data_IF_850812790855
#
_entry.id   IF_850812790855
#
_cell.length_a   1.000
_cell.length_b   1.000
_cell.length_c   1.000
_cell.angle_alpha   90.00
_cell.angle_beta   90.00
_cell.angle_gamma   90.00
#
_symmetry.space_group_name_H-M   'P 1'
#
loop_
_entity.id
_entity.type
_entity.pdbx_description
1 polymer ?
#
# COMPACT_ATOMS: atom_id res chain seq x y z
N UNK A 1 26.29 7.71 -15.38
CA UNK A 1 26.13 8.18 -14.98
C UNK A 1 24.82 8.94 -15.89
N UNK A 2 23.66 8.78 -15.31
CA UNK A 2 22.66 9.95 -16.22
C UNK A 2 21.91 10.59 -16.31
N UNK A 3 22.44 11.83 -16.98
CA UNK A 3 22.18 13.22 -16.77
C UNK A 3 20.55 13.45 -16.78
N UNK A 4 19.66 12.69 -17.44
CA UNK A 4 18.25 12.57 -17.66
C UNK A 4 18.08 12.72 -15.78
N UNK A 5 18.00 13.86 -15.22
CA UNK A 5 17.29 13.60 -14.16
C UNK A 5 16.51 14.53 -13.98
N UNK A 6 15.35 13.82 -12.93
CA UNK A 6 14.44 15.07 -12.78
C UNK A 6 14.06 15.53 -11.60
N UNK A 7 14.18 16.92 -11.33
CA UNK A 7 13.81 17.83 -9.64
C UNK A 7 12.90 18.62 -10.49
N UNK A 8 12.50 18.39 -9.11
CA UNK A 8 10.58 18.70 -8.57
C UNK A 8 10.64 19.80 -7.43
N UNK A 9 10.41 20.77 -6.94
CA UNK A 9 9.82 21.07 -5.86
C UNK A 9 9.08 20.48 -5.42
N UNK A 10 9.78 20.10 -3.61
CA UNK A 10 8.93 19.64 -2.81
C UNK A 10 7.25 19.39 -2.55
N UNK A 11 6.75 21.05 -2.74
CA UNK A 11 5.60 21.06 -2.96
C UNK A 11 4.33 20.79 -4.37
N UNK A 12 5.71 20.66 -5.46
CA UNK A 12 4.69 19.65 -6.62
C UNK A 12 3.80 18.56 -5.80
N UNK A 13 2.67 18.57 -6.94
CA UNK A 13 1.80 17.49 -6.09
C UNK A 13 2.08 15.81 -7.32
N UNK A 14 2.39 14.89 -6.69
CA UNK A 14 2.06 14.12 -7.11
C UNK A 14 1.35 13.34 -8.41
N UNK A 15 0.34 13.82 -8.73
CA UNK A 15 0.06 14.57 -10.20
C UNK A 15 0.41 14.61 -11.30
N UNK A 16 1.58 15.63 -10.72
CA UNK A 16 2.30 16.40 -11.66
C UNK A 16 3.51 15.62 -11.58
N UNK A 17 3.98 15.10 -10.45
CA UNK A 17 5.47 14.20 -10.57
C UNK A 17 5.00 13.09 -11.49
N UNK A 18 3.86 12.53 -11.14
CA UNK A 18 3.90 11.04 -12.12
C UNK A 18 3.69 11.19 -13.68
N UNK A 19 3.18 12.38 -14.16
CA UNK A 19 3.28 12.57 -15.25
C UNK A 19 4.72 13.41 -15.85
N UNK A 20 5.42 13.73 -15.19
CA UNK A 20 6.99 14.42 -14.91
C UNK A 20 7.61 13.40 -15.28
N UNK A 21 7.46 12.21 -14.51
CA UNK A 21 8.10 10.99 -15.01
C UNK A 21 7.97 10.16 -15.76
N UNK A 22 6.76 10.21 -16.51
CA UNK A 22 6.48 9.22 -17.76
C UNK A 22 6.82 9.82 -19.12
N UNK A 23 6.77 11.31 -18.60
CA UNK A 23 7.18 12.02 -20.05
C UNK A 23 8.56 12.33 -20.10
N UNK A 24 9.55 12.32 -19.05
CA UNK A 24 10.95 12.43 -19.05
C UNK A 24 11.32 10.89 -18.85
N UNK A 25 10.56 10.25 -19.26
CA UNK A 25 11.06 8.31 -19.64
C UNK A 25 12.07 8.10 -18.33
N UNK A 26 11.92 8.26 -16.93
CA UNK A 26 12.64 8.62 -15.94
C UNK A 26 11.86 7.78 -14.83
N UNK A 27 12.73 7.05 -13.37
CA UNK A 27 11.74 6.33 -12.79
C UNK A 27 12.01 6.98 -11.20
N UNK A 28 12.42 8.40 -11.34
CA UNK A 28 12.86 8.99 -9.92
C UNK A 28 12.44 10.38 -9.98
N UNK A 29 12.09 11.14 -8.71
CA UNK A 29 11.95 12.68 -8.62
C UNK A 29 13.04 12.82 -7.68
N UNK A 30 14.20 13.92 -8.08
CA UNK A 30 15.04 14.27 -6.63
C UNK A 30 13.88 15.33 -6.48
N UNK A 31 13.63 15.56 -5.13
CA UNK A 31 13.26 16.43 -4.87
C UNK A 31 13.88 17.97 -3.68
N UNK A 32 13.23 19.24 -4.44
CA UNK A 32 14.04 20.24 -3.92
C UNK A 32 13.12 20.85 -3.30
N UNK A 33 14.04 21.72 -1.92
CA UNK A 33 13.52 23.17 -1.33
C UNK A 33 13.48 24.16 -2.24
N UNK A 34 12.37 25.29 -1.76
CA UNK A 34 12.26 26.60 -2.28
C UNK A 34 13.77 27.13 -2.71
N UNK A 35 14.85 26.91 -1.94
CA UNK A 35 16.36 26.95 -2.14
C UNK A 35 17.03 26.71 -2.99
N UNK A 36 16.29 25.12 -3.66
CA UNK A 36 17.32 24.65 -4.23
C UNK A 36 17.90 23.50 -3.63
N UNK A 37 18.27 23.11 -2.55
CA UNK A 37 18.32 22.38 -1.96
C UNK A 37 17.97 20.61 -1.76
N UNK A 38 18.45 19.71 -2.18
CA UNK A 38 18.26 18.05 -2.14
C UNK A 38 17.47 18.17 -0.64
N UNK A 39 16.38 17.62 -1.02
CA UNK A 39 15.36 17.00 0.33
C UNK A 39 14.92 15.77 0.12
N UNK A 40 14.58 15.36 -0.91
CA UNK A 40 13.85 13.96 -0.73
C UNK A 40 14.06 13.30 -2.29
N UNK A 41 13.67 12.07 -2.34
CA UNK A 41 13.39 11.19 -3.36
C UNK A 41 12.33 10.50 -3.75
N UNK A 42 11.65 10.85 -4.53
CA UNK A 42 10.26 9.63 -4.69
C UNK A 42 10.31 9.12 -6.22
N UNK A 43 10.24 7.84 -6.21
CA UNK A 43 10.21 7.20 -7.27
C UNK A 43 8.84 6.25 -7.73
N UNK A 44 8.57 5.97 -9.06
CA UNK A 44 7.33 5.88 -9.45
C UNK A 44 6.55 4.52 -8.41
N UNK A 45 7.07 3.49 -7.46
CA UNK A 45 7.09 2.61 -6.99
C UNK A 45 6.49 3.57 -5.40
N UNK A 46 6.90 4.53 -5.24
CA UNK A 46 6.64 5.36 -4.01
C UNK A 46 4.98 6.08 -4.15
N UNK A 47 5.13 6.23 -5.92
CA UNK A 47 3.39 7.10 -6.15
C UNK A 47 2.48 6.32 -6.46
N UNK A 48 2.77 4.68 -6.57
CA UNK A 48 2.23 4.11 -7.41
C UNK A 48 1.34 3.23 -5.56
N UNK A 49 2.50 3.07 -4.55
CA UNK A 49 2.08 2.18 -3.28
C UNK A 49 1.93 2.98 -2.70
N UNK A 50 2.54 4.45 -2.65
CA UNK A 50 2.04 5.28 -1.52
C UNK A 50 0.80 5.94 -1.65
N UNK A 51 0.58 7.15 -3.02
CA UNK A 51 -0.32 7.76 -3.24
C UNK A 51 -1.54 6.70 -3.70
N UNK A 52 -1.47 5.71 -4.88
CA UNK A 52 -2.73 5.06 -5.30
C UNK A 52 -3.25 4.32 -4.77
N UNK A 53 -2.03 3.47 -4.30
CA UNK A 53 -2.43 2.06 -3.38
C UNK A 53 -3.37 2.63 -1.94
N UNK A 54 -2.74 4.17 -1.30
CA UNK A 54 -3.66 4.72 -0.24
C UNK A 54 -4.84 5.68 0.04
N UNK A 55 -4.82 5.59 -1.65
CA UNK A 55 -5.75 6.66 -2.02
C UNK A 55 -5.25 7.98 -1.70
N UNK A 56 -4.34 8.55 -1.84
CA UNK A 56 -3.80 9.68 -1.31
C UNK A 56 -4.96 10.62 -2.14
N UNK A 57 -5.03 12.04 -1.97
CA UNK A 57 -5.41 12.69 -2.81
C UNK A 57 -4.21 13.42 -4.15
N UNK A 58 -4.37 13.29 -5.54
CA UNK A 58 -3.24 13.48 -6.20
C UNK A 58 -2.83 14.81 -6.62
N UNK A 59 -3.33 15.65 -5.49
CA UNK A 59 -2.88 17.06 -5.03
C UNK A 59 -1.57 16.93 -4.05
N UNK A 60 -1.68 16.27 -3.17
CA UNK A 60 -0.69 15.43 -2.24
C UNK A 60 0.48 16.10 -2.74
N UNK A 61 1.19 16.75 -1.74
CA UNK A 61 2.84 17.31 -2.56
C UNK A 61 3.78 15.97 -2.12
N UNK A 62 4.79 16.20 -3.26
CA UNK A 62 5.26 14.86 -2.89
C UNK A 62 6.56 15.13 -1.72
N UNK A 63 6.77 16.10 -0.81
CA UNK A 63 7.23 16.07 0.37
C UNK A 63 6.62 14.90 1.15
N UNK A 64 5.44 14.53 1.04
CA UNK A 64 5.01 13.82 2.36
C UNK A 64 4.63 12.12 1.60
N UNK A 65 4.99 12.28 0.48
CA UNK A 65 5.47 10.28 0.35
C UNK A 65 6.85 10.19 -0.51
N UNK A 66 8.23 11.59 -0.22
CA UNK A 66 9.58 11.38 -0.46
C UNK A 66 9.88 10.56 1.00
N UNK A 67 11.17 9.92 0.23
CA UNK A 67 12.48 9.42 1.32
C UNK A 67 13.19 11.12 1.51
N UNK A 68 13.37 10.91 2.89
CA UNK A 68 14.42 12.47 3.49
C UNK A 68 15.55 12.14 3.50
N UNK A 69 15.70 10.59 3.95
CA UNK A 69 17.20 10.02 4.07
C UNK A 69 17.79 9.84 2.40
N UNK A 70 18.22 10.81 2.23
CA UNK A 70 19.09 10.79 0.47
C UNK A 70 20.75 10.27 0.50
N UNK A 71 20.75 9.39 0.39
CA UNK A 71 22.77 8.98 0.20
C UNK A 71 23.17 9.55 -1.80
N UNK A 72 23.73 10.41 -1.25
CA UNK A 72 24.42 11.20 -2.71
C UNK A 72 26.12 11.63 -3.02
N UNK A 73 26.69 11.11 -3.76
CA UNK A 73 28.08 11.17 -4.03
C UNK A 73 28.12 12.56 -4.72
N UNK A 74 29.58 13.46 -4.40
CA UNK A 74 30.26 14.04 -5.37
C UNK A 74 30.44 13.55 -6.78
N UNK A 75 30.63 14.69 -7.79
CA UNK A 75 30.92 14.81 -9.32
C UNK A 75 32.18 13.92 -9.41
N UNK A 76 33.44 14.15 -8.60
CA UNK A 76 34.63 13.58 -8.80
C UNK A 76 34.83 11.99 -8.11
N UNK A 77 33.86 11.13 -7.09
CA UNK A 77 33.68 10.17 -6.49
C UNK A 77 33.46 9.32 -7.90
N UNK A 78 34.56 8.27 -7.24
CA UNK A 78 34.82 6.37 -8.12
C UNK A 78 33.60 6.02 -8.09
N UNK A 79 33.70 5.43 -9.22
CA UNK A 79 32.46 4.06 -9.35
C UNK A 79 32.15 3.34 -8.43
N UNK A 80 33.20 2.88 -7.59
CA UNK A 80 33.58 2.03 -6.28
C UNK A 80 32.60 2.52 -5.05
N UNK A 81 32.85 3.88 -5.16
CA UNK A 81 31.84 4.96 -3.95
C UNK A 81 30.73 4.94 -4.29
N UNK A 82 30.29 4.89 -5.23
CA UNK A 82 28.69 4.63 -5.57
C UNK A 82 28.23 3.53 -5.47
N UNK A 83 28.84 2.18 -5.82
CA UNK A 83 28.43 1.02 -5.57
C UNK A 83 28.28 0.54 -4.50
N UNK A 84 29.56 0.91 -3.30
CA UNK A 84 29.52 0.46 -1.79
C UNK A 84 28.61 1.08 -1.10
N UNK A 85 28.15 2.88 -1.60
CA UNK A 85 27.10 3.46 -1.12
C UNK A 85 25.63 2.65 -1.08
N UNK A 86 25.36 2.14 -2.22
CA UNK A 86 24.37 1.57 -3.08
C UNK A 86 24.42 -0.11 -1.85
N UNK A 87 25.40 -0.85 -1.70
CA UNK A 87 25.34 -1.88 -1.27
C UNK A 87 25.26 -1.47 0.56
N UNK A 88 25.77 -0.64 0.87
CA UNK A 88 25.42 -0.70 2.29
C UNK A 88 24.28 -0.12 2.65
N UNK A 89 23.76 1.04 1.88
CA UNK A 89 21.96 1.34 2.30
C UNK A 89 20.98 0.47 1.35
N UNK A 90 21.29 -0.42 0.61
CA UNK A 90 20.59 -1.03 0.26
C UNK A 90 19.75 -0.33 -1.11
N UNK A 91 20.03 0.86 -1.40
CA UNK A 91 19.85 1.87 -2.54
C UNK A 91 19.87 1.71 -3.61
N UNK A 92 19.00 1.89 -4.79
CA UNK A 92 19.24 1.41 -6.16
C UNK A 92 19.68 2.53 -6.76
N UNK A 93 20.04 4.08 -6.51
CA UNK A 93 19.68 5.46 -6.89
C UNK A 93 20.25 6.10 -5.94
N UNK A 94 21.70 7.02 -6.77
CA UNK A 94 22.23 7.90 -5.55
C UNK A 94 22.59 8.86 -6.79
N UNK A 95 22.13 10.13 -6.32
CA UNK A 95 22.35 11.22 -6.58
C UNK A 95 23.26 11.82 -6.94
N UNK A 96 23.89 12.72 -8.04
CA UNK A 96 25.21 13.36 -8.10
C UNK A 96 25.27 14.62 -7.96
N UNK A 97 25.98 14.92 -6.68
CA UNK A 97 25.86 16.81 -6.55
C UNK A 97 27.04 17.48 -6.55
N UNK A 98 26.92 18.41 -7.07
CA UNK A 98 28.30 19.02 -7.04
C UNK A 98 28.16 20.72 -6.21
N UNK A 99 28.68 21.23 -5.72
CA UNK A 99 29.16 21.68 -4.63
C UNK A 99 29.05 23.46 -5.53
N UNK A 100 27.86 24.38 -5.37
CA UNK A 100 27.76 25.30 -6.14
C UNK A 100 28.18 26.72 -5.05
N UNK A 101 28.50 27.75 -5.48
CA UNK A 101 28.37 29.48 -4.39
C UNK A 101 27.90 29.24 -3.11
N UNK A 102 27.83 29.98 -1.90
CA UNK A 102 27.38 29.92 -0.96
C UNK A 102 27.32 28.18 -0.01
N UNK A 103 27.99 27.49 -0.12
CA UNK A 103 28.11 26.10 0.51
C UNK A 103 26.91 24.83 0.21
N UNK A 104 25.96 25.61 -1.23
CA UNK A 104 24.29 24.55 -1.09
C UNK A 104 25.48 23.44 -2.41
N UNK A 105 24.19 22.49 -2.41
CA UNK A 105 24.65 21.47 -3.62
C UNK A 105 23.07 21.22 -4.88
N UNK A 106 23.91 21.07 -5.74
CA UNK A 106 23.25 21.39 -6.53
C UNK A 106 22.95 20.03 -7.38
N UNK A 107 22.09 18.86 -7.33
CA UNK A 107 22.35 17.69 -8.70
C UNK A 107 22.45 17.64 -9.80
N UNK A 108 23.16 17.29 -10.01
CA UNK A 108 23.88 17.27 -11.70
C UNK A 108 23.57 15.99 -12.53
N UNK A 109 23.30 15.02 -11.65
CA UNK A 109 23.11 13.53 -12.26
C UNK A 109 22.48 12.25 -11.18
N UNK A 110 22.58 11.36 -11.54
CA UNK A 110 22.01 10.35 -11.10
C UNK A 110 22.53 8.80 -11.48
N UNK A 111 23.19 8.01 -10.93
CA UNK A 111 23.89 6.56 -10.41
C UNK A 111 22.61 5.52 -10.80
N UNK A 112 21.99 5.50 -11.38
CA UNK A 112 20.78 3.92 -11.12
C UNK A 112 21.78 2.79 -11.44
N UNK A 113 21.29 1.45 -10.53
CA UNK A 113 21.57 0.31 -10.88
C UNK A 113 21.43 -0.16 -12.22
N UNK A 114 20.52 0.15 -12.94
CA UNK A 114 20.85 -0.21 -14.14
C UNK A 114 22.00 0.85 -15.37
N UNK A 115 22.46 1.62 -14.74
CA UNK A 115 23.30 2.46 -15.70
C UNK A 115 24.36 1.68 -14.77
N UNK A 116 24.42 1.04 -14.09
CA UNK A 116 25.99 0.14 -13.05
C UNK A 116 26.04 -0.78 -14.01
N UNK A 117 24.66 -2.05 -14.34
CA UNK A 117 24.86 -2.98 -15.32
C UNK A 117 24.49 -2.31 -16.61
N UNK A 118 24.42 -1.91 -17.42
CA UNK A 118 24.96 -1.46 -18.59
C UNK A 118 26.26 -0.57 -18.92
N UNK A 119 26.70 -0.48 -17.66
CA UNK A 119 28.20 0.04 -17.89
C UNK A 119 29.34 -1.31 -18.25
N UNK A 120 29.02 -2.16 -18.15
CA UNK A 120 29.97 -3.60 -17.55
C UNK A 120 31.19 -3.60 -17.41
N UNK A 121 31.52 -2.15 -16.09
CA UNK A 121 32.64 -2.19 -15.50
C UNK A 121 32.32 -2.76 -14.17
N UNK A 122 31.41 -2.74 -13.76
CA UNK A 122 30.90 -3.33 -12.43
C UNK A 122 30.92 -4.61 -12.37
N UNK A 123 31.24 -5.42 -11.67
CA UNK A 123 31.36 -7.12 -11.27
C UNK A 123 30.17 -7.59 -10.98
N UNK A 124 29.76 -8.37 -11.49
CA UNK A 124 28.49 -9.12 -11.38
C UNK A 124 27.89 -9.01 -9.33
N UNK A 125 29.10 -9.52 -9.15
CA UNK A 125 29.29 -9.66 -7.76
C UNK A 125 28.30 -8.72 -6.78
N UNK A 126 28.82 -7.30 -7.01
CA UNK A 126 29.00 -6.10 -6.39
C UNK A 126 27.50 -5.83 -6.56
N UNK A 127 26.69 -6.17 -7.86
CA UNK A 127 25.17 -5.85 -8.13
C UNK A 127 24.72 -6.56 -7.61
N UNK A 128 24.88 -7.97 -7.44
CA UNK A 128 24.29 -8.52 -6.93
C UNK A 128 24.11 -8.57 -5.54
N UNK A 129 25.07 -8.51 -4.36
CA UNK A 129 25.26 -7.74 -3.31
C UNK A 129 24.42 -6.62 -2.94
N UNK A 130 24.25 -5.10 -3.75
CA UNK A 130 23.34 -4.61 -4.02
C UNK A 130 21.45 -4.54 -3.81
N UNK A 131 21.49 -5.69 -4.67
CA UNK A 131 20.03 -6.64 -4.90
C UNK A 131 19.59 -7.29 -3.73
N UNK A 132 20.67 -7.35 -3.16
CA UNK A 132 20.18 -8.57 -1.80
C UNK A 132 20.20 -7.60 -0.43
N UNK A 133 21.39 -6.81 -0.66
CA UNK A 133 21.06 -5.51 0.34
C UNK A 133 19.96 -5.22 0.12
N UNK A 134 18.73 -4.51 -0.67
CA UNK A 134 17.85 -4.12 -0.69
C UNK A 134 16.27 -5.10 -0.52
N UNK A 135 16.74 -6.28 -0.33
CA UNK A 135 15.85 -7.63 0.14
C UNK A 135 15.87 -7.70 1.15
N UNK A 136 17.01 -7.17 2.11
CA UNK A 136 16.98 -7.11 3.56
C UNK A 136 17.01 -5.70 4.21
N UNK A 137 17.08 -4.85 3.41
CA UNK A 137 16.82 -3.75 4.05
C UNK A 137 15.70 -3.12 3.33
N UNK A 138 14.79 -3.56 3.06
CA UNK A 138 13.08 -3.47 3.13
C UNK A 138 12.42 -4.25 4.13
N UNK A 139 13.17 -4.92 5.08
CA UNK A 139 12.90 -5.38 6.10
C UNK A 139 13.45 -4.85 7.86
N UNK A 140 14.30 -3.65 7.42
CA UNK A 140 15.08 -3.16 8.11
C UNK A 140 15.03 -1.48 8.27
N UNK A 141 14.81 -1.28 7.36
CA UNK A 141 14.80 0.55 6.69
C UNK A 141 14.14 1.27 7.75
N UNK A 142 14.34 1.97 8.85
CA UNK A 142 13.24 2.66 10.02
C UNK A 142 12.73 3.94 9.56
N UNK A 143 13.26 4.67 8.86
CA UNK A 143 12.66 5.82 8.13
C UNK A 143 11.86 5.78 7.06
N UNK A 144 12.70 5.14 5.90
CA UNK A 144 11.25 4.65 5.03
C UNK A 144 10.03 3.59 5.98
N UNK A 145 10.51 2.62 6.80
CA UNK A 145 9.36 2.46 7.56
C UNK A 145 8.54 3.20 8.66
N UNK A 146 8.71 4.44 8.85
CA UNK A 146 7.86 5.33 9.34
C UNK A 146 6.28 5.57 8.23
N UNK A 147 6.64 5.76 7.43
CA UNK A 147 6.30 6.25 6.03
C UNK A 147 5.37 5.21 5.72
N UNK A 148 5.73 3.90 5.08
CA UNK A 148 5.37 2.71 4.97
C UNK A 148 4.86 1.80 5.88
N UNK A 149 5.15 2.00 6.89
CA UNK A 149 4.39 1.41 8.47
C UNK A 149 3.92 2.22 8.71
N UNK A 150 3.89 3.64 9.03
CA UNK A 150 2.66 4.40 9.31
C UNK A 150 1.51 4.45 7.95
N UNK A 151 1.61 4.00 6.85
CA UNK A 151 0.78 3.52 5.58
C UNK A 151 -0.08 2.37 5.85
N UNK A 152 0.46 1.51 5.99
CA UNK A 152 0.22 -0.20 6.81
C UNK A 152 -1.11 0.21 7.34
N UNK A 153 -0.52 0.95 8.55
CA UNK A 153 -1.24 0.88 9.83
C UNK A 153 -2.32 1.95 9.83
N UNK A 154 -2.11 3.01 8.21
CA UNK A 154 -3.31 3.76 7.78
C UNK A 154 -4.26 2.62 7.21
N UNK A 155 -3.98 1.68 6.35
CA UNK A 155 -4.60 1.06 5.84
C UNK A 155 -5.21 0.72 6.34
N UNK A 156 -5.01 -0.16 7.49
CA UNK A 156 -5.88 -1.34 8.64
C UNK A 156 -6.77 -0.63 8.89
N UNK A 157 -6.51 0.95 9.68
CA UNK A 157 -6.86 1.66 9.75
C UNK A 157 -8.20 2.29 9.70
N UNK A 158 -7.79 2.47 8.24
CA UNK A 158 -8.86 3.16 7.35
C UNK A 158 -9.95 1.66 7.04
N UNK A 159 -9.01 0.72 6.89
CA UNK A 159 -10.27 -0.49 6.60
C UNK A 159 -11.13 -0.54 8.21
N UNK A 160 -10.72 -0.42 9.06
CA UNK A 160 -11.80 -0.76 10.19
C UNK A 160 -12.53 0.39 10.79
N UNK A 161 -12.01 1.90 9.72
CA UNK A 161 -12.77 2.90 10.36
C UNK A 161 -14.42 2.48 9.26
N UNK A 162 -13.90 2.39 8.11
CA UNK A 162 -14.94 2.40 7.40
C UNK A 162 -15.61 0.87 7.37
N UNK A 163 -15.34 -0.08 8.25
CA UNK A 163 -16.38 -0.90 8.36
C UNK A 163 -17.09 -0.56 9.70
N UNK A 164 -16.47 0.29 10.19
CA UNK A 164 -17.06 0.61 11.83
C UNK A 164 -18.77 1.41 11.05
N UNK A 165 -17.84 2.73 10.40
CA UNK A 165 -19.06 3.22 9.50
C UNK A 165 -19.87 2.36 8.95
N UNK A 166 -19.42 1.62 8.42
CA UNK A 166 -20.55 0.56 6.91
C UNK A 166 -21.57 -0.47 8.46
N UNK A 167 -20.99 -1.06 9.35
CA UNK A 167 -21.71 -1.58 10.20
C UNK A 167 -22.61 -0.78 11.39
N UNK A 168 -22.25 0.29 11.28
CA UNK A 168 -22.91 1.27 12.46
C UNK A 168 -22.29 1.00 13.89
N UNK A 169 -21.10 0.40 13.88
CA UNK A 169 -20.42 -0.27 15.36
C UNK A 169 -19.49 0.47 15.87
N UNK A 170 -19.00 0.66 17.29
CA UNK A 170 -18.06 0.94 17.82
C UNK A 170 -17.21 0.35 17.31
N UNK A 171 -15.71 1.24 17.10
CA UNK A 171 -14.71 0.91 16.34
C UNK A 171 -13.80 -0.46 16.63
N UNK A 172 -13.68 -0.65 18.06
CA UNK A 172 -13.22 -1.94 18.87
C UNK A 172 -13.95 -2.78 18.64
N UNK A 173 -15.77 -3.11 18.25
CA UNK A 173 -16.31 -3.95 17.86
C UNK A 173 -16.26 -4.70 16.57
N UNK A 174 -16.57 -3.36 15.25
CA UNK A 174 -16.21 -3.53 14.32
C UNK A 174 -14.95 -4.24 13.72
N UNK A 175 -13.70 -3.92 14.34
CA UNK A 175 -12.66 -5.12 13.98
C UNK A 175 -12.71 -6.08 14.65
N UNK A 176 -13.11 -6.63 15.45
CA UNK A 176 -13.58 -8.12 16.02
C UNK A 176 -14.52 -8.67 15.34
N UNK A 177 -15.67 -8.16 14.92
CA UNK A 177 -16.38 -8.65 13.97
C UNK A 177 -16.29 -9.02 12.71
N UNK A 178 -15.40 -7.81 11.89
CA UNK A 178 -14.85 -7.83 10.72
C UNK A 178 -13.82 -8.84 10.90
N UNK A 179 -13.31 -8.98 11.38
CA UNK A 179 -11.96 -10.49 11.23
C UNK A 179 -12.49 -11.65 11.64
N UNK A 180 -14.15 -11.90 12.46
CA UNK A 180 -14.57 -12.88 12.47
C UNK A 180 -15.53 -13.13 11.37
N UNK A 181 -16.02 -12.38 10.52
CA UNK A 181 -16.88 -12.28 9.39
C UNK A 181 -15.54 -12.95 7.91
N UNK A 182 -14.67 -12.27 8.25
CA UNK A 182 -13.28 -12.59 7.56
C UNK A 182 -13.07 -13.93 7.32
N UNK A 183 -12.79 -14.06 8.71
CA UNK A 183 -12.35 -15.43 8.74
C UNK A 183 -13.21 -17.04 8.41
N UNK A 184 -14.91 -16.68 8.60
CA UNK A 184 -15.93 -17.89 8.33
C UNK A 184 -16.10 -17.63 6.62
N UNK A 185 -16.01 -16.49 6.17
CA UNK A 185 -15.72 -16.51 4.89
C UNK A 185 -14.41 -17.42 4.06
N UNK A 186 -13.62 -16.62 4.36
CA UNK A 186 -12.30 -17.45 4.22
C UNK A 186 -12.49 -19.17 4.43
N UNK A 187 -12.99 -19.71 5.35
CA UNK A 187 -13.00 -21.25 5.32
C UNK A 187 -13.50 -21.79 4.87
N UNK A 188 -15.18 -20.83 4.58
CA UNK A 188 -16.02 -21.79 3.98
C UNK A 188 -15.74 -21.57 2.48
N UNK A 189 -14.79 -21.00 1.88
CA UNK A 189 -14.30 -20.85 0.40
C UNK A 189 -13.31 -21.79 -0.16
N UNK A 190 -13.35 -22.01 -1.06
CA UNK A 190 -12.15 -23.02 -1.74
C UNK A 190 -10.85 -22.26 -1.84
N UNK A 191 -9.96 -23.65 -1.39
CA UNK A 191 -8.28 -22.37 -1.11
C UNK A 191 -8.20 -21.49 -2.25
N UNK A 192 -8.26 -21.63 -3.60
CA UNK A 192 -7.77 -20.66 -4.54
C UNK A 192 -8.68 -19.42 -4.49
N UNK A 193 -10.04 -19.83 -4.28
CA UNK A 193 -10.59 -18.51 -4.21
C UNK A 193 -10.12 -17.64 -2.91
N UNK A 194 -10.66 -18.25 -1.62
CA UNK A 194 -9.95 -17.48 -0.61
C UNK A 194 -8.49 -17.06 -0.73
N UNK A 195 -7.65 -17.47 -1.35
CA UNK A 195 -6.26 -16.77 -1.44
C UNK A 195 -6.58 -15.02 -2.44
N UNK A 196 -7.71 -15.58 -3.57
CA UNK A 196 -7.65 -13.95 -4.04
C UNK A 196 -8.58 -13.55 -3.57
N UNK A 197 -9.46 -13.73 -2.78
CA UNK A 197 -10.50 -12.99 -2.04
C UNK A 197 -9.59 -12.33 -0.95
N UNK A 198 -7.98 -12.76 -0.18
CA UNK A 198 -7.27 -12.06 1.05
C UNK A 198 -6.39 -11.33 0.41
N UNK A 199 -6.42 -11.83 -0.98
CA UNK A 199 -4.70 -10.62 -1.76
C UNK A 199 -5.31 -9.18 -1.74
N UNK A 200 -6.39 -9.14 -1.43
CA UNK A 200 -6.79 -7.12 -1.79
C UNK A 200 -7.68 -7.12 -0.36
N UNK A 201 -7.65 -7.91 1.34
CA UNK A 201 -7.44 -7.23 2.45
C UNK A 201 -6.06 -6.44 2.29
N UNK A 202 -5.86 -5.92 3.57
CA UNK A 202 -5.61 -5.50 4.53
C UNK A 202 -4.02 -6.29 5.20
N UNK A 203 -2.70 -5.81 4.18
CA UNK A 203 -1.71 -6.42 4.80
C UNK A 203 -1.33 -7.63 6.08
N UNK A 204 -1.85 -7.16 7.18
CA UNK A 204 -1.67 -7.69 7.97
C UNK A 204 -3.30 -8.90 8.43
N UNK A 205 -4.58 -8.12 7.99
CA UNK A 205 -5.41 -9.81 7.73
C UNK A 205 -5.24 -10.51 6.77
N UNK A 206 -4.18 -10.30 5.87
CA UNK A 206 -3.49 -11.24 4.99
C UNK A 206 -2.53 -12.13 5.93
N UNK A 207 -2.04 -12.04 6.66
CA UNK A 207 -0.93 -12.42 7.60
C UNK A 207 -1.69 -13.55 8.14
N UNK A 208 -3.01 -13.46 8.84
CA UNK A 208 -3.69 -13.84 9.54
C UNK A 208 -4.34 -15.19 8.84
N UNK A 209 -4.73 -14.31 8.11
CA UNK A 209 -6.58 -15.17 7.41
C UNK A 209 -5.40 -16.49 6.07
N UNK A 210 -4.45 -16.24 5.43
CA UNK A 210 -3.22 -17.38 4.65
C UNK A 210 -3.69 -18.44 5.42
N UNK A 211 -2.82 -18.35 6.96
CA UNK A 211 -2.99 -19.76 7.61
C UNK A 211 -4.09 -20.53 7.74
N UNK A 212 -5.60 -20.03 7.74
CA UNK A 212 -6.63 -20.88 7.88
C UNK A 212 -7.60 -21.08 6.17
N UNK A 213 -6.99 -20.43 5.37
CA UNK A 213 -7.31 -20.96 3.61
C UNK A 213 -7.17 -22.24 2.98
N UNK A 214 -7.38 -23.05 4.31
CA UNK A 214 -7.71 -24.62 3.63
C UNK A 214 -8.78 -24.97 3.32
N UNK A 215 -9.43 -24.96 2.95
CA UNK A 215 -11.05 -24.57 2.50
C UNK A 215 -11.72 -25.38 1.63
N UNK A 216 -12.60 -25.63 1.10
CA UNK A 216 -14.01 -25.31 2.17
C UNK A 216 -14.41 -26.35 3.26
N UNK A 217 -14.52 -25.34 4.46
CA UNK A 217 -15.29 -26.18 5.64
C UNK A 217 -16.85 -26.00 5.33
N UNK A 218 -17.65 -27.27 5.29
CA UNK A 218 -18.52 -27.59 4.78
C UNK A 218 -19.83 -27.24 6.38
N UNK A 219 -18.95 -27.20 7.43
CA UNK A 219 -19.69 -27.34 8.46
C UNK A 219 -19.66 -25.59 8.87
N UNK A 220 -19.72 -24.68 7.75
CA UNK A 220 -19.63 -23.38 8.15
C UNK A 220 -21.22 -23.13 7.31
N UNK A 221 -21.96 -22.94 8.25
CA UNK A 221 -23.40 -22.63 7.25
C UNK A 221 -23.88 -21.32 8.09
N UNK A 222 -24.99 -20.39 7.51
CA UNK A 222 -25.66 -19.31 8.14
C UNK A 222 -25.91 -19.86 9.39
N UNK A 223 -26.52 -20.53 10.14
CA UNK A 223 -26.37 -20.68 11.38
C UNK A 223 -25.18 -20.30 11.92
N UNK A 224 -23.98 -20.84 11.82
CA UNK A 224 -22.84 -20.68 12.59
C UNK A 224 -21.86 -19.51 12.31
N UNK A 225 -22.50 -18.79 11.37
CA UNK A 225 -22.09 -17.24 10.93
C UNK A 225 -22.55 -16.63 11.84
N UNK A 226 -23.85 -16.57 11.71
CA UNK A 226 -25.15 -15.89 12.66
C UNK A 226 -24.68 -15.81 14.26
N UNK A 227 -24.48 -17.28 14.63
CA UNK A 227 -24.48 -17.43 15.92
C UNK A 227 -22.81 -17.06 16.39
N UNK A 228 -22.16 -16.98 15.56
CA UNK A 228 -21.01 -15.92 16.34
C UNK A 228 -21.04 -14.75 16.77
N UNK A 229 -21.65 -14.11 15.79
CA UNK A 229 -21.86 -12.86 16.18
C UNK A 229 -22.95 -12.73 17.62
N UNK A 230 -24.23 -13.24 17.72
CA UNK A 230 -25.05 -13.54 18.86
C UNK A 230 -24.20 -14.18 19.71
N UNK A 231 -23.67 -14.97 19.99
CA UNK A 231 -23.17 -14.85 21.55
C UNK A 231 -21.75 -14.57 21.47
N UNK A 232 -20.35 -14.54 20.13
CA UNK A 232 -19.59 -14.06 20.32
C UNK A 232 -19.63 -12.08 21.00
N UNK A 233 -21.12 -11.27 20.38
CA UNK A 233 -20.73 -10.17 20.70
C UNK A 233 -22.91 -10.03 21.25
N UNK A 234 -22.98 -10.17 21.67
CA UNK A 234 -24.46 -10.13 22.21
C UNK A 234 -25.57 -9.47 21.22
N UNK A 235 -25.04 -9.82 20.22
CA UNK A 235 -26.02 -9.38 19.02
C UNK A 235 -27.41 -9.83 19.39
N UNK A 236 -28.78 -9.04 18.69
CA UNK A 236 -29.53 -10.04 18.51
C UNK A 236 -29.39 -10.32 16.92
N UNK A 237 -30.75 -11.68 16.76
CA UNK A 237 -30.22 -12.08 15.37
C UNK A 237 -30.97 -11.18 14.29
N UNK A 238 -31.32 -10.63 14.61
CA UNK A 238 -31.62 -9.21 13.23
C UNK A 238 -30.57 -8.32 13.11
N UNK A 239 -30.02 -8.09 14.43
CA UNK A 239 -28.98 -7.26 13.84
C UNK A 239 -27.91 -8.11 13.49
N UNK A 240 -27.89 -9.07 13.82
CA UNK A 240 -26.58 -9.91 13.12
C UNK A 240 -26.44 -10.14 11.55
N UNK A 241 -27.42 -9.83 11.71
CA UNK A 241 -27.96 -10.27 9.78
C UNK A 241 -27.84 -9.09 9.15
N UNK A 242 -28.23 -8.04 9.35
CA UNK A 242 -27.98 -6.87 9.05
C UNK A 242 -26.78 -6.09 8.97
N UNK A 243 -26.21 -6.21 10.27
CA UNK A 243 -24.22 -6.44 10.34
C UNK A 243 -23.71 -6.91 9.29
N UNK A 244 -24.07 -8.43 9.04
CA UNK A 244 -23.46 -9.20 8.24
C UNK A 244 -23.59 -8.47 7.03
N UNK A 245 -24.52 -8.26 5.74
CA UNK A 245 -24.87 -7.43 4.97
C UNK A 245 -24.50 -6.35 4.48
N UNK A 246 -24.22 -5.33 5.84
CA UNK A 246 -23.42 -3.87 5.67
C UNK A 246 -22.43 -4.10 5.29
N UNK A 247 -21.53 -5.49 6.51
CA UNK A 247 -20.06 -5.36 6.52
C UNK A 247 -19.70 -6.27 4.74
N UNK A 248 -20.93 -6.65 4.13
CA UNK A 248 -20.45 -7.42 2.93
C UNK A 248 -20.47 -6.10 1.92
N UNK A 249 -21.46 -4.99 2.12
CA UNK A 249 -21.38 -3.86 1.46
C UNK A 249 -20.16 -2.86 1.65
N UNK A 250 -19.86 -3.17 2.50
CA UNK A 250 -18.57 -2.42 3.33
C UNK A 250 -17.55 -2.78 2.44
N UNK A 251 -17.01 -4.24 2.72
CA UNK A 251 -16.10 -4.64 1.18
C UNK A 251 -15.89 -4.12 0.02
N UNK A 252 -16.86 -3.96 -0.43
CA UNK A 252 -17.27 -3.04 -2.19
C UNK A 252 -16.23 -2.31 -2.27
N UNK A 253 -16.24 -1.40 -1.12
CA UNK A 253 -14.84 -0.25 -1.19
C UNK A 253 -13.71 -0.64 -1.34
N UNK A 254 -13.13 -1.76 -1.18
CA UNK A 254 -11.87 -2.45 -0.93
C UNK A 254 -11.89 -3.66 -1.70
N UNK A 255 -12.25 -4.27 -2.55
CA UNK A 255 -12.63 -5.72 -3.51
C UNK A 255 -12.77 -5.32 -4.67
N UNK A 256 -12.52 -5.75 -5.48
CA UNK A 256 -12.69 -5.83 -6.92
C UNK A 256 -14.28 -6.20 -6.79
N UNK A 257 -14.89 -5.80 -7.49
CA UNK A 257 -16.21 -6.27 -8.12
C UNK A 257 -16.43 -7.77 -8.59
N UNK A 258 -15.45 -8.43 -9.34
CA UNK A 258 -15.57 -9.61 -10.06
C UNK A 258 -14.90 -10.30 -9.08
N UNK A 259 -14.12 -9.91 -8.03
CA UNK A 259 -13.96 -11.32 -7.00
C UNK A 259 -14.58 -10.69 -6.12
N UNK A 260 -15.53 -10.27 -5.48
CA UNK A 260 -17.15 -10.18 -4.38
C UNK A 260 -17.61 -11.44 -4.77
N UNK A 261 -18.36 -10.99 -6.03
CA UNK A 261 -19.53 -11.30 -7.68
C UNK A 261 -18.63 -13.34 -6.66
N UNK A 262 -17.48 -13.50 -7.94
CA UNK A 262 -16.87 -15.05 -7.53
C UNK A 262 -17.20 -15.73 -6.03
N UNK A 263 -16.34 -14.84 -5.35
CA UNK A 263 -16.53 -15.24 -3.59
C UNK A 263 -18.33 -15.41 -3.20
N UNK A 264 -19.40 -15.03 -3.77
CA UNK A 264 -20.89 -15.60 -4.08
C UNK A 264 -21.01 -16.87 -4.54
N UNK A 265 -20.57 -16.59 -5.57
CA UNK A 265 -20.47 -17.88 -6.10
C UNK A 265 -20.27 -19.06 -5.89
N UNK A 266 -19.16 -19.35 -5.22
CA UNK A 266 -18.58 -20.49 -4.48
C UNK A 266 -18.86 -20.63 -3.08
N UNK A 267 -19.77 -19.73 -2.80
CA UNK A 267 -20.49 -19.90 -1.64
C UNK A 267 -21.89 -20.78 -1.80
N UNK A 268 -22.40 -21.78 -0.83
CA UNK A 268 -24.05 -22.44 -1.24
C UNK A 268 -24.96 -20.77 -1.03
N UNK A 269 -26.07 -20.96 -1.60
CA UNK A 269 -27.44 -20.24 -1.65
C UNK A 269 -27.54 -19.57 -0.26
N UNK A 270 -27.57 -20.31 0.76
CA UNK A 270 -28.12 -19.96 2.14
C UNK A 270 -26.85 -18.93 2.61
N UNK A 271 -25.98 -19.61 2.05
CA UNK A 271 -24.83 -18.34 2.86
C UNK A 271 -24.04 -17.22 2.16
N UNK A 272 -24.74 -17.13 1.00
CA UNK A 272 -24.79 -16.07 -0.30
C UNK A 272 -25.71 -15.20 0.49
N UNK A 273 -26.79 -15.52 0.57
CA UNK A 273 -28.35 -14.75 1.06
C UNK A 273 -27.76 -14.02 2.25
N UNK A 274 -27.27 -14.46 3.48
CA UNK A 274 -27.10 -13.95 4.90
C UNK A 274 -25.58 -12.40 3.61
N UNK A 275 -24.89 -12.28 3.21
CA UNK A 275 -24.00 -11.63 2.73
C UNK A 275 -24.53 -10.29 1.93
N UNK A 276 -25.78 -10.60 0.91
CA UNK A 276 -26.59 -10.56 -0.01
C UNK A 276 -28.12 -10.14 0.23
N UNK A 277 -28.67 -9.07 -0.09
CA UNK A 277 -29.86 -8.87 0.36
C UNK A 277 -30.60 -7.42 0.66
N UNK A 278 -31.54 -6.80 -0.39
CA UNK A 278 -31.86 -5.63 -0.30
C UNK A 278 -33.11 -5.83 1.03
N UNK A 279 -32.98 -5.35 2.42
CA UNK A 279 -33.75 -5.06 3.06
C UNK A 279 -33.58 -3.43 3.75
N UNK A 280 -34.15 -2.48 3.21
CA UNK A 280 -34.50 -1.38 3.48
C UNK A 280 -33.23 -0.10 3.16
N UNK A 281 -34.24 0.41 2.46
CA UNK A 281 -33.56 1.78 1.97
C UNK A 281 -32.82 2.03 1.09
N UNK A 282 -33.43 2.61 -0.20
CA UNK A 282 -32.82 3.67 -1.24
C UNK A 282 -32.36 4.71 -0.42
N UNK A 283 -31.27 5.10 0.41
CA UNK A 283 -30.34 6.10 0.66
C UNK A 283 -28.94 5.96 1.20
N UNK A 284 -28.21 5.13 0.35
CA UNK A 284 -26.92 5.00 0.30
C UNK A 284 -26.79 5.30 -0.96
N UNK A 285 -26.86 6.80 -1.14
CA UNK A 285 -25.68 7.48 -1.87
C UNK A 285 -25.35 7.92 -1.01
N UNK A 286 -23.70 7.01 -1.49
CA UNK A 286 -22.42 7.26 -0.43
C UNK A 286 -22.06 9.13 -1.49
N UNK A 287 -22.50 9.65 -0.63
CA UNK A 287 -22.21 11.26 -1.24
C UNK A 287 -21.05 11.28 -1.38
N UNK A 288 -20.27 11.28 -2.66
CA UNK A 288 -18.91 12.21 -3.09
C UNK A 288 -18.50 13.56 -2.51
N UNK A 289 -18.95 13.75 -0.91
CA UNK A 289 -18.32 14.83 -0.50
C UNK A 289 -17.16 14.22 0.34
N UNK A 290 -16.10 14.48 -0.42
CA UNK A 290 -14.43 14.71 0.05
C UNK A 290 -15.03 16.42 0.81
N UNK A 291 -15.08 16.13 2.67
CA UNK A 291 -15.02 17.68 2.98
C UNK A 291 -14.23 16.60 4.41
N UNK A 292 -12.91 17.15 4.16
CA UNK A 292 -11.79 17.36 5.17
C UNK A 292 -11.92 18.72 6.17
N UNK A 293 -12.43 18.88 7.16
CA UNK A 293 -11.85 19.54 8.00
C UNK A 293 -10.33 19.17 8.57
#
# INVERSE_FOLDING_TARGET
MNRNILVLNKHTSVRTAARALFERQTCCVVASDDHGHIVGLVTDRDLTCLVLGFEMPDTTPISDVMATEIFTVERKSQIYDVVKLMEDNGVRRIPVVEKIKNGHQKCIGIYTLDDLIVSEIVHLKFLAQIVRAQKSSRNLLTNASAIYQNAHDHVLNRFYKIMAEAMNLPRSTAELVSMKLLTRIVQRLPQVVSLQFISQLPTDLQKELVKISNGPDSNIDEHVILSDLTQGFQMLHAESLLVTKKFWLGLNKFLDPNVMAQTLQQMPESVAEIFTGTEWGDDVTVADSFDLD
#
